data_IF_659615944823
#
_entry.id   IF_659615944823
#
_cell.length_a   1.000
_cell.length_b   1.000
_cell.length_c   1.000
_cell.angle_alpha   90.00
_cell.angle_beta   90.00
_cell.angle_gamma   90.00
#
_symmetry.space_group_name_H-M   'P 1'
#
loop_
_entity.id
_entity.type
_entity.pdbx_description
1 polymer ?
#
# COMPACT_ATOMS: atom_id res chain seq x y z
N UNK A 1 9.08 33.30 -8.26
CA UNK A 1 10.56 33.20 -8.85
C UNK A 1 11.30 32.19 -8.57
N UNK A 2 11.63 31.93 -7.17
CA UNK A 2 12.55 31.04 -6.49
C UNK A 2 12.08 29.56 -6.96
N UNK A 3 10.76 29.35 -7.41
CA UNK A 3 10.51 27.57 -7.74
C UNK A 3 11.12 27.23 -8.86
N UNK A 4 10.76 28.12 -9.71
CA UNK A 4 10.97 28.21 -11.48
C UNK A 4 13.04 28.40 -11.44
N UNK A 5 13.21 29.15 -10.73
CA UNK A 5 14.87 29.19 -10.74
C UNK A 5 15.27 27.94 -10.61
N UNK A 6 14.89 27.08 -8.97
CA UNK A 6 15.08 25.54 -8.57
C UNK A 6 15.13 24.76 -10.14
N UNK A 7 13.61 24.92 -10.76
CA UNK A 7 13.12 23.96 -11.52
C UNK A 7 14.15 23.56 -12.90
N UNK A 8 14.79 25.05 -12.90
CA UNK A 8 15.45 24.83 -14.09
C UNK A 8 16.82 24.95 -13.88
N UNK A 9 17.55 25.19 -12.59
CA UNK A 9 18.49 24.92 -11.89
C UNK A 9 18.74 23.30 -11.91
N UNK A 10 17.55 22.54 -11.52
CA UNK A 10 17.71 21.20 -11.52
C UNK A 10 17.67 20.55 -13.23
N UNK A 11 16.93 20.84 -13.81
CA UNK A 11 16.63 20.52 -15.50
C UNK A 11 18.16 20.32 -15.88
N UNK A 12 19.45 21.59 -15.87
CA UNK A 12 20.82 22.07 -16.47
C UNK A 12 21.23 20.78 -15.27
N UNK A 13 21.63 20.88 -14.33
CA UNK A 13 22.08 20.20 -13.35
C UNK A 13 22.19 18.47 -13.25
N UNK A 14 20.79 17.90 -14.33
CA UNK A 14 20.15 16.65 -13.85
C UNK A 14 20.04 16.08 -12.90
N UNK A 15 19.46 17.11 -11.49
CA UNK A 15 19.82 16.35 -10.64
C UNK A 15 18.10 15.74 -9.80
N UNK A 16 17.23 16.20 -10.42
CA UNK A 16 15.93 16.12 -10.71
C UNK A 16 15.65 15.26 -10.75
N UNK A 17 15.77 14.08 -12.31
CA UNK A 17 15.53 12.37 -12.18
C UNK A 17 16.41 11.62 -11.11
N UNK A 18 17.46 12.09 -10.15
CA UNK A 18 17.74 11.25 -9.65
C UNK A 18 17.45 10.90 -8.13
N UNK A 19 16.53 12.12 -7.67
CA UNK A 19 15.69 11.93 -6.33
C UNK A 19 14.86 10.67 -5.92
N UNK A 20 15.33 9.71 -5.01
CA UNK A 20 14.90 8.99 -4.47
C UNK A 20 13.01 8.79 -4.64
N UNK A 21 12.57 10.31 -3.88
CA UNK A 21 10.50 10.54 -4.10
C UNK A 21 10.19 10.32 -5.74
N UNK A 22 10.89 10.79 -6.59
CA UNK A 22 10.71 11.08 -8.28
C UNK A 22 11.07 9.71 -8.71
N UNK A 23 11.86 9.13 -8.22
CA UNK A 23 12.23 7.71 -8.83
C UNK A 23 10.91 6.65 -8.03
N UNK A 24 10.98 6.28 -6.87
CA UNK A 24 10.15 5.76 -6.73
C UNK A 24 8.24 6.09 -6.65
N UNK A 25 8.21 7.30 -7.50
CA UNK A 25 6.77 7.84 -7.59
C UNK A 25 6.77 7.13 -8.72
N UNK A 26 7.97 7.36 -9.68
CA UNK A 26 7.81 6.96 -11.33
C UNK A 26 8.16 4.99 -11.17
N UNK A 27 8.33 4.88 -10.53
CA UNK A 27 8.08 3.42 -10.26
C UNK A 27 7.41 2.54 -10.03
N UNK A 28 6.07 3.60 -9.32
CA UNK A 28 4.75 2.92 -8.76
C UNK A 28 4.00 3.04 -9.59
N UNK A 29 3.51 4.55 -10.26
CA UNK A 29 3.09 4.94 -11.55
C UNK A 29 3.47 3.99 -12.90
N UNK A 30 4.36 3.68 -12.93
CA UNK A 30 4.46 2.10 -14.29
C UNK A 30 3.79 1.05 -13.70
N UNK A 31 3.93 0.80 -12.53
CA UNK A 31 3.71 -0.44 -12.31
C UNK A 31 2.37 -0.91 -12.14
N UNK A 32 1.49 0.50 -11.41
CA UNK A 32 0.05 0.25 -11.32
C UNK A 32 -0.65 0.80 -12.90
N UNK A 33 0.06 1.02 -13.80
CA UNK A 33 -0.50 1.74 -15.22
C UNK A 33 -0.21 -0.09 -15.87
N UNK A 34 0.55 -0.52 -15.46
CA UNK A 34 1.26 -1.72 -16.66
C UNK A 34 0.45 -3.09 -15.86
N UNK A 35 0.08 -3.19 -14.40
CA UNK A 35 -0.63 -4.42 -13.77
C UNK A 35 -1.95 -4.01 -13.88
N UNK A 36 -2.39 -2.67 -14.28
CA UNK A 36 -3.89 -2.99 -14.60
C UNK A 36 -4.18 -3.20 -15.59
N UNK A 37 -3.27 -3.51 -16.58
CA UNK A 37 -3.67 -3.97 -18.02
C UNK A 37 -3.03 -5.41 -18.41
N UNK A 38 -2.19 -6.13 -17.52
CA UNK A 38 -1.17 -7.41 -17.13
C UNK A 38 -1.33 -7.77 -15.81
N UNK A 39 -2.44 -8.08 -15.64
CA UNK A 39 -2.31 -9.05 -14.49
C UNK A 39 -1.29 -9.59 -13.63
N UNK A 40 -0.23 -10.13 -14.65
CA UNK A 40 0.72 -11.04 -14.39
C UNK A 40 2.37 -10.31 -14.80
N UNK A 41 1.99 -8.94 -14.75
CA UNK A 41 3.27 -8.05 -14.79
C UNK A 41 3.88 -8.12 -13.41
N UNK A 42 5.39 -8.25 -13.90
CA UNK A 42 6.71 -8.64 -12.84
C UNK A 42 6.84 -7.07 -12.30
N UNK A 43 7.47 -6.92 -11.02
CA UNK A 43 8.30 -5.90 -10.30
C UNK A 43 9.69 -5.82 -11.55
N UNK A 44 10.53 -7.03 -12.20
CA UNK A 44 11.30 -7.17 -12.90
C UNK A 44 11.18 -6.30 -14.58
N UNK A 45 9.89 -6.33 -14.96
CA UNK A 45 9.46 -6.04 -16.19
C UNK A 45 9.52 -4.44 -16.07
N UNK A 46 9.07 -3.58 -14.72
CA UNK A 46 8.77 -2.75 -14.47
C UNK A 46 10.29 -2.26 -14.06
N UNK A 47 11.26 -2.61 -13.68
CA UNK A 47 12.95 -2.11 -13.18
C UNK A 47 13.44 -1.87 -14.67
N UNK A 48 13.05 -2.85 -15.73
CA UNK A 48 13.41 -2.62 -17.25
C UNK A 48 12.89 -1.50 -17.71
N UNK A 49 11.37 -1.40 -17.14
CA UNK A 49 10.79 -0.40 -18.19
C UNK A 49 11.47 1.12 -17.68
N UNK A 50 11.93 1.16 -16.21
CA UNK A 50 11.90 2.49 -15.59
C UNK A 50 13.57 2.68 -15.85
N UNK A 51 14.21 1.86 -16.12
CA UNK A 51 15.74 2.24 -16.87
C UNK A 51 15.77 2.30 -18.30
N UNK A 52 14.90 2.14 -19.06
CA UNK A 52 14.87 2.27 -20.59
C UNK A 52 13.60 3.66 -20.51
N UNK A 53 13.06 3.92 -19.84
CA UNK A 53 12.94 5.44 -19.71
C UNK A 53 13.62 6.40 -19.04
N UNK A 54 14.68 6.09 -18.45
CA UNK A 54 15.88 6.79 -17.92
C UNK A 54 16.71 7.45 -19.00
N UNK A 55 17.00 6.23 -19.86
CA UNK A 55 17.80 6.29 -21.04
C UNK A 55 17.27 6.83 -22.04
N UNK A 56 16.41 6.68 -22.85
CA UNK A 56 15.92 6.59 -23.82
C UNK A 56 14.74 7.91 -23.40
N UNK A 57 14.63 8.62 -22.29
CA UNK A 57 13.50 9.56 -22.05
C UNK A 57 14.28 10.77 -21.45
N UNK A 58 14.90 10.87 -20.14
CA UNK A 58 15.01 11.87 -19.26
C UNK A 58 16.27 12.17 -20.37
N UNK A 59 17.42 11.07 -20.29
CA UNK A 59 18.93 11.51 -20.72
C UNK A 59 18.67 12.64 -22.00
N UNK A 60 18.26 11.39 -22.78
CA UNK A 60 18.36 12.08 -24.09
C UNK A 60 17.49 13.34 -24.32
N UNK A 61 16.39 13.57 -23.61
CA UNK A 61 15.88 15.42 -23.51
C UNK A 61 16.53 16.20 -23.12
N UNK A 62 17.37 15.30 -22.24
CA UNK A 62 18.41 16.87 -21.51
C UNK A 62 19.84 16.85 -22.12
N UNK A 63 19.62 16.30 -23.24
CA UNK A 63 21.10 16.22 -24.15
C UNK A 63 20.35 17.34 -25.22
N UNK A 64 18.89 17.03 -25.75
CA UNK A 64 18.81 17.64 -26.94
C UNK A 64 18.49 18.82 -26.14
N UNK A 65 18.11 19.34 -25.00
CA UNK A 65 17.76 20.67 -24.54
C UNK A 65 19.13 21.27 -24.87
N UNK A 66 19.75 20.81 -24.18
CA UNK A 66 21.66 21.48 -24.07
C UNK A 66 21.91 21.78 -25.14
N UNK A 67 21.72 20.88 -26.30
CA UNK A 67 22.18 21.01 -27.93
C UNK A 67 20.98 22.10 -28.47
N UNK A 68 20.04 22.27 -28.27
CA UNK A 68 18.77 23.29 -28.64
C UNK A 68 19.13 24.52 -28.33
N UNK A 69 19.82 25.03 -26.82
CA UNK A 69 19.79 26.11 -26.77
C UNK A 69 21.16 26.44 -26.85
N UNK A 70 22.39 25.24 -27.19
CA UNK A 70 23.46 26.28 -27.79
C UNK A 70 23.20 26.36 -29.06
N UNK A 71 22.86 25.51 -30.09
CA UNK A 71 22.15 25.78 -31.32
C UNK A 71 21.49 27.24 -31.64
N UNK A 72 20.45 27.47 -30.65
CA UNK A 72 20.18 28.47 -31.17
C UNK A 72 20.59 29.99 -30.14
N UNK A 73 21.73 29.67 -29.59
CA UNK A 73 22.45 31.21 -29.24
C UNK A 73 23.48 31.15 -30.14
N UNK A 74 23.99 30.09 -31.19
CA UNK A 74 25.21 30.31 -32.17
C UNK A 74 24.55 30.33 -33.57
N UNK A 75 23.09 29.84 -33.93
CA UNK A 75 22.74 29.93 -35.01
C UNK A 75 22.66 31.70 -35.56
N UNK A 76 22.76 32.86 -35.14
CA UNK A 76 22.13 33.83 -35.47
C UNK A 76 23.94 34.23 -35.96
N UNK A 77 24.69 33.94 -35.19
CA UNK A 77 26.13 34.72 -35.65
C UNK A 77 26.97 33.90 -36.58
N UNK A 78 26.26 32.73 -37.00
CA UNK A 78 27.02 31.97 -38.24
C UNK A 78 27.12 32.29 -39.54
N UNK A 79 27.92 32.86 -39.86
CA UNK A 79 28.55 33.36 -41.23
C UNK A 79 28.26 32.35 -42.68
N UNK A 80 28.89 31.29 -41.97
CA UNK A 80 28.61 30.15 -43.19
C UNK A 80 27.84 28.70 -42.15
N UNK A 81 26.44 28.87 -43.30
CA UNK A 81 25.61 27.76 -42.90
C UNK A 81 25.41 26.91 -43.34
N UNK A 82 26.56 26.66 -44.35
CA UNK A 82 26.61 24.75 -44.31
C UNK A 82 27.90 23.79 -43.92
N UNK A 83 28.60 24.79 -43.67
CA UNK A 83 29.41 24.25 -42.17
C UNK A 83 28.89 24.19 -40.56
N UNK A 84 27.65 24.46 -40.62
CA UNK A 84 27.38 25.12 -39.30
C UNK A 84 26.36 23.96 -38.68
N UNK A 85 25.81 22.73 -40.05
CA UNK A 85 25.32 21.57 -39.30
C UNK A 85 26.61 20.43 -39.18
N UNK A 86 27.37 20.20 -39.87
CA UNK A 86 27.93 19.11 -39.79
C UNK A 86 28.64 19.26 -38.47
N UNK A 87 29.64 20.59 -38.06
CA UNK A 87 30.13 21.20 -36.83
C UNK A 87 29.46 21.27 -35.52
N UNK A 88 28.33 21.08 -35.71
CA UNK A 88 27.15 21.13 -34.59
C UNK A 88 26.89 19.54 -34.23
N UNK A 89 26.57 18.68 -35.54
CA UNK A 89 26.78 17.06 -35.52
C UNK A 89 27.78 16.60 -34.37
N UNK A 90 29.30 16.91 -35.22
CA UNK A 90 30.61 16.57 -34.42
C UNK A 90 30.68 17.06 -33.04
N UNK A 91 30.46 18.28 -32.63
CA UNK A 91 30.64 18.80 -31.08
C UNK A 91 29.53 17.97 -30.64
N UNK A 92 28.52 17.80 -30.81
CA UNK A 92 26.91 17.58 -29.99
C UNK A 92 27.52 15.69 -29.56
N UNK A 93 28.43 15.11 -31.23
CA UNK A 93 28.41 13.79 -30.48
C UNK A 93 29.66 13.83 -29.55
N UNK A 94 30.59 14.32 -29.58
CA UNK A 94 31.75 14.45 -28.70
C UNK A 94 31.16 14.81 -27.29
N UNK A 95 30.28 15.74 -27.16
CA UNK A 95 29.09 16.20 -26.10
C UNK A 95 28.75 14.95 -25.24
N UNK A 96 27.83 14.45 -26.35
CA UNK A 96 27.39 13.00 -25.75
C UNK A 96 28.13 12.21 -25.34
N UNK A 97 29.21 11.83 -25.50
CA UNK A 97 30.25 11.18 -25.32
C UNK A 97 30.76 11.21 -24.07
N UNK A 98 31.10 12.64 -23.77
CA UNK A 98 31.23 13.09 -22.69
C UNK A 98 30.59 13.15 -21.38
N UNK A 99 29.39 13.31 -21.72
CA UNK A 99 27.88 13.28 -20.70
C UNK A 99 27.75 12.26 -20.76
N UNK A 100 27.67 10.90 -21.66
CA UNK A 100 27.55 9.96 -20.83
C UNK A 100 28.55 9.11 -20.08
N UNK A 101 29.82 9.59 -20.19
CA UNK A 101 31.25 9.22 -19.50
C UNK A 101 30.91 9.53 -18.02
N UNK A 102 31.11 10.92 -18.38
CA UNK A 102 31.42 11.86 -17.15
C UNK A 102 30.18 12.06 -16.32
N UNK A 103 28.86 11.79 -16.54
CA UNK A 103 27.84 12.80 -16.08
C UNK A 103 27.34 11.59 -15.76
N UNK A 104 26.08 11.23 -17.15
CA UNK A 104 25.27 10.64 -16.69
C UNK A 104 25.46 8.62 -16.36
N UNK A 105 26.38 8.23 -16.86
CA UNK A 105 27.04 7.35 -16.15
C UNK A 105 26.80 6.76 -14.69
N UNK A 106 28.01 8.16 -14.33
CA UNK A 106 28.22 7.54 -12.81
C UNK A 106 27.33 7.96 -12.02
N UNK A 107 26.30 9.07 -12.35
CA UNK A 107 24.75 9.08 -11.74
C UNK A 107 24.02 8.30 -11.72
N UNK A 108 23.62 7.25 -12.73
CA UNK A 108 22.94 6.02 -12.99
C UNK A 108 23.49 5.01 -12.13
N UNK A 109 24.86 4.44 -11.98
CA UNK A 109 25.41 4.07 -11.10
C UNK A 109 25.83 4.04 -9.50
N UNK A 110 25.74 5.02 -9.59
CA UNK A 110 25.91 5.86 -7.80
C UNK A 110 24.46 6.04 -7.22
N UNK A 111 23.67 6.80 -8.08
CA UNK A 111 22.23 7.19 -7.13
C UNK A 111 21.21 6.67 -8.13
N UNK A 112 21.02 6.62 -9.10
CA UNK A 112 19.54 6.26 -9.63
C UNK A 112 19.44 4.57 -9.84
N UNK A 113 20.38 3.82 -9.56
CA UNK A 113 20.10 2.26 -9.83
C UNK A 113 19.81 1.74 -8.49
N UNK A 114 20.54 2.68 -7.30
CA UNK A 114 20.61 1.89 -5.81
C UNK A 114 19.39 2.77 -5.64
N UNK A 115 18.68 4.27 -5.74
CA UNK A 115 17.23 4.45 -5.45
C UNK A 115 16.04 3.44 -5.78
N UNK A 116 16.18 3.37 -7.32
CA UNK A 116 15.36 2.39 -8.14
C UNK A 116 15.19 0.88 -7.25
N UNK A 117 16.68 0.52 -6.92
CA UNK A 117 16.67 -0.93 -6.29
C UNK A 117 15.96 -0.65 -4.67
N UNK A 118 15.70 0.56 -4.09
CA UNK A 118 15.43 0.69 -2.70
C UNK A 118 14.06 0.98 -2.98
N UNK A 119 13.49 1.90 -4.13
CA UNK A 119 11.89 1.52 -4.59
C UNK A 119 10.99 0.33 -4.95
N UNK A 120 12.13 -0.49 -4.94
CA UNK A 120 11.38 -1.92 -5.55
C UNK A 120 11.72 -2.47 -4.18
N UNK A 121 12.54 -2.76 -3.49
CA UNK A 121 12.50 -3.36 -1.99
C UNK A 121 11.04 -2.60 -1.02
N UNK A 122 11.25 -1.81 -0.88
CA UNK A 122 9.58 -1.02 -0.26
C UNK A 122 8.53 -1.53 -0.72
N UNK A 123 8.57 -1.51 -2.11
CA UNK A 123 7.21 -1.79 -2.71
C UNK A 123 7.12 -3.45 -2.35
N UNK A 124 8.12 -4.09 -2.41
CA UNK A 124 8.35 -5.62 -2.00
C UNK A 124 7.68 -5.99 -0.49
N UNK A 125 8.28 -5.51 0.67
CA UNK A 125 8.07 -5.42 1.68
C UNK A 125 6.52 -4.94 1.96
N UNK A 126 6.23 -4.10 1.34
CA UNK A 126 4.74 -3.54 1.54
C UNK A 126 3.39 -4.67 1.07
N UNK A 127 3.62 -5.07 -0.70
CA UNK A 127 2.98 -6.74 -0.19
C UNK A 127 3.40 -7.32 0.58
N UNK A 128 4.44 -8.07 0.62
CA UNK A 128 4.42 -9.15 1.97
C UNK A 128 3.82 -8.35 3.48
N UNK A 129 3.86 -7.45 3.83
CA UNK A 129 3.00 -6.94 5.22
C UNK A 129 1.60 -7.08 4.85
N UNK A 130 0.77 -6.50 3.38
CA UNK A 130 -0.08 -6.82 3.17
C UNK A 130 -0.80 -8.16 3.20
N UNK A 131 0.09 -9.00 2.91
CA UNK A 131 -0.10 -10.51 2.63
C UNK A 131 -0.37 -11.46 4.18
N UNK A 132 0.76 -10.88 5.02
CA UNK A 132 0.67 -10.94 6.34
C UNK A 132 -0.51 -10.82 7.32
N UNK A 133 -0.59 -9.13 7.52
CA UNK A 133 -1.92 -9.22 7.79
C UNK A 133 -3.13 -9.30 7.33
N UNK A 134 -3.01 -10.35 6.11
CA UNK A 134 -4.02 -10.74 5.52
C UNK A 134 -4.23 -12.07 6.00
N UNK A 135 -3.03 -12.68 6.30
CA UNK A 135 -2.84 -14.18 7.22
C UNK A 135 -3.63 -14.13 8.63
N UNK A 136 -2.62 -12.88 9.37
CA UNK A 136 -3.31 -12.93 10.58
C UNK A 136 -4.73 -12.38 10.64
N UNK A 137 -5.40 -11.74 9.53
CA UNK A 137 -7.01 -10.99 9.56
C UNK A 137 -7.50 -13.07 9.54
N UNK A 138 -7.01 -13.76 8.73
CA UNK A 138 -7.79 -15.38 8.82
C UNK A 138 -7.13 -15.93 9.44
N UNK A 139 -6.32 -16.29 10.73
CA UNK A 139 -6.08 -16.50 11.78
C UNK A 139 -6.99 -15.99 13.05
N UNK A 140 -7.55 -14.98 12.86
CA UNK A 140 -8.26 -14.69 14.16
C UNK A 140 -9.83 -14.97 13.92
N UNK A 141 -10.18 -15.23 14.92
CA UNK A 141 -11.59 -15.64 15.62
C UNK A 141 -12.54 -14.37 14.61
N UNK A 142 -13.63 -14.67 14.24
CA UNK A 142 -14.80 -13.65 13.52
C UNK A 142 -15.50 -13.06 14.49
N UNK A 143 -15.85 -11.61 14.22
CA UNK A 143 -16.48 -10.71 15.24
C UNK A 143 -17.45 -10.89 15.70
N UNK A 144 -18.32 -11.63 15.58
CA UNK A 144 -19.13 -12.56 16.31
C UNK A 144 -18.56 -13.33 17.16
N UNK A 145 -18.03 -14.21 17.06
CA UNK A 145 -16.80 -15.02 17.80
C UNK A 145 -16.25 -14.55 18.97
N UNK A 146 -15.22 -13.41 18.92
CA UNK A 146 -15.04 -12.83 19.99
C UNK A 146 -15.91 -11.74 20.55
N UNK A 147 -17.22 -11.15 20.17
CA UNK A 147 -17.88 -10.85 20.98
C UNK A 147 -18.24 -11.81 21.88
N UNK A 148 -19.04 -12.37 21.04
CA UNK A 148 -19.19 -14.07 22.51
C UNK A 148 -18.32 -14.55 23.30
N UNK A 149 -16.54 -14.68 23.02
CA UNK A 149 -16.06 -14.86 23.57
C UNK A 149 -15.97 -13.92 25.30
N UNK A 150 -15.96 -12.43 24.37
CA UNK A 150 -16.07 -11.59 25.73
C UNK A 150 -16.91 -11.53 26.76
N UNK A 151 -18.03 -11.84 25.82
CA UNK A 151 -19.39 -11.64 26.54
C UNK A 151 -19.65 -12.94 27.59
N UNK A 152 -18.82 -13.59 26.82
CA UNK A 152 -19.30 -15.43 27.93
C UNK A 152 -17.88 -14.89 29.43
N UNK A 153 -16.82 -14.56 28.82
CA UNK A 153 -15.31 -13.99 30.37
C UNK A 153 -16.54 -13.27 31.28
N UNK A 154 -17.02 -11.87 30.58
CA UNK A 154 -17.46 -11.25 31.60
C UNK A 154 -18.76 -11.75 32.28
N UNK A 155 -19.71 -13.04 31.92
CA UNK A 155 -20.50 -13.06 32.10
C UNK A 155 -20.26 -14.23 33.44
N UNK A 156 -18.78 -14.71 33.25
CA UNK A 156 -18.40 -16.05 34.17
C UNK A 156 -17.82 -15.43 35.61
N UNK A 157 -17.46 -14.10 35.20
CA UNK A 157 -16.67 -13.04 36.23
C UNK A 157 -18.33 -12.10 36.56
N UNK A 158 -19.11 -12.32 36.81
CA UNK A 158 -20.26 -11.75 37.28
C UNK A 158 -20.05 -10.17 36.73
N UNK A 159 -19.50 -9.98 35.68
CA UNK A 159 -19.67 -8.46 35.46
C UNK A 159 -20.67 -8.07 34.89
N UNK A 160 -21.69 -9.30 34.89
CA UNK A 160 -23.10 -9.02 33.58
C UNK A 160 -22.46 -8.65 32.70
N UNK A 161 -24.06 -8.65 31.83
CA UNK A 161 -23.75 -8.06 29.98
C UNK A 161 -23.23 -7.19 29.69
N UNK A 162 -21.99 -7.27 28.84
CA UNK A 162 -20.85 -5.98 28.24
C UNK A 162 -22.10 -5.08 27.65
N UNK A 163 -22.10 -3.79 27.82
CA UNK A 163 -22.99 -3.06 27.70
C UNK A 163 -22.57 -2.62 25.88
N UNK A 164 -23.42 -2.42 24.59
CA UNK A 164 -23.08 -2.24 23.64
C UNK A 164 -23.22 -0.80 23.55
N UNK A 165 -22.19 0.32 24.31
CA UNK A 165 -21.92 1.72 24.47
C UNK A 165 -20.19 1.92 23.77
N UNK A 166 -20.02 2.99 23.32
CA UNK A 166 -19.02 3.39 22.79
C UNK A 166 -17.39 2.84 23.39
N UNK A 167 -17.70 2.88 24.71
CA UNK A 167 -16.26 2.41 25.80
C UNK A 167 -16.21 1.09 25.63
N UNK A 168 -17.01 0.03 25.47
CA UNK A 168 -16.54 -1.18 25.69
C UNK A 168 -16.25 -1.50 24.46
N UNK A 169 -16.74 -1.31 23.20
CA UNK A 169 -16.40 -0.77 21.67
C UNK A 169 -14.92 -0.87 21.45
N UNK A 170 -14.26 0.83 22.22
CA UNK A 170 -13.12 0.83 21.86
C UNK A 170 -12.31 0.30 23.18
N UNK A 171 -12.44 -0.70 24.06
CA UNK A 171 -11.96 -1.23 25.33
C UNK A 171 -11.48 -2.92 24.30
N UNK A 172 -12.73 -3.77 23.19
CA UNK A 172 -12.32 -4.56 22.98
C UNK A 172 -11.78 -4.40 21.09
N UNK A 173 -12.15 -3.21 20.68
CA UNK A 173 -11.39 -2.55 19.98
C UNK A 173 -9.84 -2.68 19.57
N UNK A 174 -9.22 -2.20 20.74
CA UNK A 174 -7.97 -1.95 21.46
C UNK A 174 -7.41 -3.78 21.65
N UNK A 175 -8.54 -4.23 22.16
CA UNK A 175 -8.25 -5.67 23.10
C UNK A 175 -7.66 -6.53 20.88
N UNK A 176 -8.51 -6.04 20.51
CA UNK A 176 -8.79 -7.41 19.03
C UNK A 176 -7.97 -6.76 17.88
N UNK A 177 -7.72 -5.51 17.79
CA UNK A 177 -7.66 -4.98 16.71
C UNK A 177 -8.69 -4.81 15.16
N UNK A 178 -9.67 -4.95 15.92
CA UNK A 178 -10.95 -5.24 14.97
C UNK A 178 -11.86 -3.87 15.07
N UNK A 179 -12.94 -3.46 13.80
CA UNK A 179 -13.29 -2.03 13.82
C UNK A 179 -14.34 -2.35 14.96
N UNK A 180 -14.34 -1.17 15.16
CA UNK A 180 -15.13 -0.51 16.45
C UNK A 180 -16.65 -0.74 16.37
N UNK A 181 -17.34 -0.04 15.03
CA UNK A 181 -18.22 -0.17 14.90
C UNK A 181 -18.91 -1.19 14.65
N UNK A 182 -17.97 -1.97 13.77
CA UNK A 182 -18.37 -3.43 13.94
C UNK A 182 -18.77 -4.26 15.39
N UNK A 183 -17.85 -4.15 16.13
CA UNK A 183 -17.59 -4.63 17.66
C UNK A 183 -19.43 -3.94 17.94
N UNK A 184 -19.39 -2.95 17.88
CA UNK A 184 -20.55 -2.08 18.78
C UNK A 184 -21.64 -2.98 18.22
N UNK A 185 -22.04 -3.21 16.95
CA UNK A 185 -23.21 -3.19 16.00
C UNK A 185 -23.23 -4.96 16.89
N UNK A 186 -22.43 -5.62 16.62
CA UNK A 186 -22.34 -7.22 17.25
C UNK A 186 -22.82 -7.39 18.72
N UNK A 187 -22.44 -6.28 19.20
CA UNK A 187 -23.07 -6.25 20.99
C UNK A 187 -24.07 -6.17 21.01
N UNK A 188 -24.80 -5.04 19.85
CA UNK A 188 -26.33 -4.01 20.09
C UNK A 188 -27.10 -5.49 19.63
N UNK A 189 -26.48 -6.49 18.63
CA UNK A 189 -27.12 -7.77 18.16
C UNK A 189 -27.04 -8.74 19.19
N UNK A 190 -26.39 -9.10 19.82
CA UNK A 190 -26.63 -9.73 21.15
C UNK A 190 -27.28 -9.68 22.30
N UNK A 191 -27.31 -7.88 22.30
CA UNK A 191 -28.62 -7.38 23.65
C UNK A 191 -30.23 -7.78 22.89
N UNK A 192 -30.29 -7.23 21.97
CA UNK A 192 -31.28 -6.86 21.08
C UNK A 192 -31.92 -8.32 20.33
N UNK A 193 -31.67 -9.19 20.28
CA UNK A 193 -32.24 -10.73 19.72
C UNK A 193 -33.76 -10.67 19.02
N UNK A 194 -34.53 -9.43 19.18
CA UNK A 194 -35.71 -9.82 18.37
C UNK A 194 -35.87 -8.87 17.52
N UNK A 195 -34.71 -8.37 17.59
CA UNK A 195 -34.83 -7.35 16.01
C UNK A 195 -33.56 -8.15 14.90
N UNK A 196 -32.75 -9.31 14.96
CA UNK A 196 -31.77 -9.42 13.91
C UNK A 196 -32.48 -10.46 13.10
N UNK A 197 -32.22 -10.32 11.87
CA UNK A 197 -32.37 -11.12 10.31
C UNK A 197 -31.73 -12.58 10.66
N UNK A 198 -32.51 -13.25 10.38
CA UNK A 198 -32.10 -15.00 10.11
C UNK A 198 -30.60 -15.02 9.74
N UNK A 199 -29.95 -14.29 8.50
CA UNK A 199 -28.75 -14.20 8.44
C UNK A 199 -27.60 -13.80 9.69
N UNK A 200 -27.76 -13.01 9.97
CA UNK A 200 -26.90 -12.19 11.24
C UNK A 200 -27.37 -13.34 12.34
N UNK A 201 -28.42 -13.80 12.66
CA UNK A 201 -28.79 -14.89 13.49
C UNK A 201 -27.95 -16.52 13.75
N UNK A 202 -27.76 -16.73 12.31
CA UNK A 202 -26.45 -17.55 11.85
C UNK A 202 -25.48 -17.42 11.62
N UNK A 203 -24.67 -15.93 11.50
CA UNK A 203 -23.45 -15.49 12.11
C UNK A 203 -22.90 -15.16 13.61
N UNK A 204 -24.15 -15.73 14.13
CA UNK A 204 -24.12 -15.30 15.81
C UNK A 204 -24.13 -17.13 16.10
N UNK A 205 -24.94 -17.58 15.88
CA UNK A 205 -24.32 -19.27 16.26
C UNK A 205 -23.12 -19.75 15.62
N UNK A 206 -22.76 -19.40 14.34
CA UNK A 206 -21.71 -19.99 13.93
C UNK A 206 -20.28 -19.73 15.04
N UNK A 207 -20.91 -17.91 15.67
CA UNK A 207 -19.75 -17.43 16.28
C UNK A 207 -19.70 -17.99 17.60
N UNK A 208 -20.87 -18.71 18.13
CA UNK A 208 -21.21 -19.77 19.72
C UNK A 208 -20.38 -20.65 19.53
N UNK A 209 -20.84 -21.27 18.35
CA UNK A 209 -19.56 -22.85 18.03
C UNK A 209 -18.63 -22.35 18.03
N UNK A 210 -17.53 -21.78 17.09
CA UNK A 210 -16.12 -21.78 17.41
C UNK A 210 -15.61 -20.78 18.78
N UNK A 211 -16.52 -20.02 19.71
CA UNK A 211 -16.06 -19.71 20.72
C UNK A 211 -16.71 -21.15 21.89
N UNK A 212 -16.89 -21.96 21.49
CA UNK A 212 -17.06 -22.95 22.43
C UNK A 212 -15.80 -23.91 21.88
N UNK A 213 -15.53 -23.98 21.01
CA UNK A 213 -14.16 -25.00 20.58
C UNK A 213 -13.00 -24.18 21.26
N UNK A 214 -12.87 -22.66 21.47
CA UNK A 214 -12.40 -22.15 22.48
C UNK A 214 -12.02 -22.08 23.61
N UNK A 215 -13.12 -22.34 23.92
CA UNK A 215 -13.22 -22.17 25.45
C UNK A 215 -13.12 -23.88 26.18
N UNK A 216 -13.38 -24.62 25.08
CA UNK A 216 -13.34 -26.73 25.26
C UNK A 216 -11.22 -26.48 25.24
N UNK A 217 -11.43 -25.74 24.19
CA UNK A 217 -9.32 -25.81 24.25
C UNK A 217 -9.01 -25.64 25.34
N UNK A 218 -9.02 -24.43 26.21
CA UNK A 218 -8.52 -24.28 28.05
C UNK A 218 -9.07 -25.19 28.45
N UNK A 219 -10.12 -25.82 28.56
CA UNK A 219 -10.89 -26.46 29.50
C UNK A 219 -11.61 -25.97 30.20
N UNK A 220 -11.97 -24.81 29.79
CA UNK A 220 -13.54 -23.63 31.03
C UNK A 220 -14.72 -24.38 30.80
N UNK A 221 -14.60 -25.38 31.41
CA UNK A 221 -16.10 -26.32 31.53
C UNK A 221 -17.39 -25.16 32.02
N UNK A 222 -17.10 -24.17 32.79
CA UNK A 222 -17.96 -23.10 33.05
C UNK A 222 -18.63 -22.13 32.05
N UNK A 223 -17.69 -22.27 31.12
CA UNK A 223 -18.26 -21.42 29.61
C UNK A 223 -19.17 -21.99 28.85
N UNK A 224 -19.60 -23.34 29.14
CA UNK A 224 -20.76 -24.60 28.20
C UNK A 224 -22.12 -24.27 28.77
N UNK A 225 -22.28 -24.00 30.20
CA UNK A 225 -23.51 -23.68 30.71
C UNK A 225 -24.11 -22.16 30.00
N UNK A 226 -23.43 -21.25 29.70
CA UNK A 226 -23.60 -19.89 29.54
C UNK A 226 -23.35 -20.02 28.05
N UNK A 227 -23.21 -20.52 26.71
CA UNK A 227 -23.09 -20.52 25.65
C UNK A 227 -24.48 -21.12 25.47
N UNK A 228 -24.72 -22.03 26.27
CA UNK A 228 -26.24 -23.16 25.83
C UNK A 228 -27.00 -22.24 25.98
N UNK A 229 -27.33 -21.20 27.72
CA UNK A 229 -28.11 -20.23 27.46
C UNK A 229 -27.88 -19.62 26.41
N UNK A 230 -27.29 -18.91 25.60
CA UNK A 230 -27.02 -17.70 24.86
C UNK A 230 -27.60 -18.60 23.24
N UNK A 231 -27.51 -19.32 23.17
CA UNK A 231 -27.91 -20.42 21.73
C UNK A 231 -29.39 -20.76 22.06
N UNK A 232 -29.31 -21.23 23.43
CA UNK A 232 -31.60 -21.22 23.19
C UNK A 232 -32.41 -20.14 22.94
N UNK A 233 -31.43 -18.95 24.04
CA UNK A 233 -32.60 -17.89 23.28
C UNK A 233 -32.41 -17.13 22.17
N UNK A 234 -31.28 -17.72 21.04
CA UNK A 234 -31.47 -17.29 19.94
C UNK A 234 -32.12 -17.91 19.08
N UNK A 235 -32.62 -19.54 19.55
CA UNK A 235 -33.04 -19.96 18.76
C UNK A 235 -34.96 -20.44 18.94
N UNK A 236 -35.25 -19.85 20.45
CA UNK A 236 -36.16 -19.47 20.59
C UNK A 236 -37.44 -17.94 20.34
N UNK A 237 -36.68 -17.40 19.12
CA UNK A 237 -36.71 -16.41 18.73
C UNK A 237 -37.34 -16.85 17.40
N UNK A 238 -36.32 -17.90 16.47
CA UNK A 238 -36.61 -18.27 15.25
C UNK A 238 -38.37 -19.34 15.16
N UNK A 239 -39.05 -19.47 16.38
CA UNK A 239 -40.15 -20.40 16.23
C UNK A 239 -41.50 -19.14 16.97
N UNK A 240 -40.89 -17.95 16.84
CA UNK A 240 -42.06 -16.81 17.31
C UNK A 240 -42.02 -16.36 15.74
#
# INVERSE_FOLDING_TARGET
MKQVMKQWKSLISFDFPLQAAYISAQFHSVHDTYQSKFPFWSLEATKKKVIAWYWFRLVLYHFLTIVGVSFLTVAPFAQDRSGLIPSLFLAGAISLLTLIAFNYWPSYYATFLPNLETAINEHQIRIRQEEELKKCKRSQYSIPTLVVIAQVISQMNECGTMPSNEQTANILNKLYGVDKDKIKQNLARHLKISGITDKERFEILKGVDHARDFFEHFGWTKATPVLNDLENKLQRQKER
#
